data_IF_338803015584
#
_entry.id   IF_338803015584
#
_cell.length_a   1.000
_cell.length_b   1.000
_cell.length_c   1.000
_cell.angle_alpha   90.00
_cell.angle_beta   90.00
_cell.angle_gamma   90.00
#
_symmetry.space_group_name_H-M   'P 1'
#
loop_
_entity.id
_entity.type
_entity.pdbx_description
1 polymer ?
#
# COMPACT_ATOMS: atom_id res chain seq x y z
N UNK A 1 -12.18 24.39 -5.72
CA UNK A 1 -12.96 24.11 -4.42
C UNK A 1 -12.30 22.60 -4.02
N UNK A 2 -11.27 21.94 -5.24
CA UNK A 2 -10.81 20.38 -5.20
C UNK A 2 -9.59 20.33 -4.37
N UNK A 3 -9.02 21.39 -4.15
CA UNK A 3 -7.28 21.74 -3.50
C UNK A 3 -7.63 21.53 -2.44
N UNK A 4 -8.79 22.30 -1.61
CA UNK A 4 -8.92 22.34 -0.12
C UNK A 4 -9.53 20.90 0.38
N UNK A 5 -9.87 19.94 -0.11
CA UNK A 5 -10.42 18.89 0.36
C UNK A 5 -9.43 17.91 0.21
N UNK A 6 -8.66 17.77 -0.85
CA UNK A 6 -7.32 17.07 -0.50
C UNK A 6 -6.04 17.10 0.25
N UNK A 7 -5.82 18.33 0.64
CA UNK A 7 -4.82 18.72 1.81
C UNK A 7 -5.37 18.58 3.21
N UNK A 8 -6.71 18.71 3.21
CA UNK A 8 -7.71 17.94 4.77
C UNK A 8 -7.28 16.36 4.67
N UNK A 9 -7.63 15.76 3.81
CA UNK A 9 -7.52 14.30 3.40
C UNK A 9 -6.18 13.80 3.70
N UNK A 10 -5.31 14.68 2.80
CA UNK A 10 -3.72 14.01 3.19
C UNK A 10 -3.38 14.20 4.50
N UNK A 11 -3.72 15.07 5.32
CA UNK A 11 -3.50 15.71 6.58
C UNK A 11 -4.12 14.52 7.89
N UNK A 12 -5.16 14.50 7.25
CA UNK A 12 -5.67 13.12 8.54
C UNK A 12 -4.85 11.74 8.32
N UNK A 13 -5.01 11.22 7.12
CA UNK A 13 -4.52 10.44 7.01
C UNK A 13 -2.45 10.18 7.67
N UNK A 14 -1.62 11.32 7.84
CA UNK A 14 -0.86 11.70 8.26
C UNK A 14 -0.86 11.42 9.53
N UNK A 15 -2.05 12.22 10.01
CA UNK A 15 -1.83 12.13 11.50
C UNK A 15 -2.48 10.85 12.28
N UNK A 16 -2.86 10.23 11.52
CA UNK A 16 -3.56 8.46 11.51
C UNK A 16 -2.29 8.02 11.75
N UNK A 17 -1.27 7.85 10.57
CA UNK A 17 -0.08 7.16 10.67
C UNK A 17 0.77 7.55 11.69
N UNK A 18 0.75 8.54 11.55
CA UNK A 18 1.94 8.96 12.65
C UNK A 18 1.50 8.55 14.36
N UNK A 19 0.03 8.74 14.91
CA UNK A 19 -0.02 8.04 16.11
C UNK A 19 -0.22 6.67 15.88
N UNK A 20 -0.06 5.79 14.48
CA UNK A 20 -0.42 4.15 14.78
C UNK A 20 1.51 4.00 14.67
N UNK A 21 2.34 4.46 14.29
CA UNK A 21 3.96 5.08 14.23
C UNK A 21 4.19 5.12 15.46
N UNK A 22 3.97 5.84 16.24
CA UNK A 22 4.47 6.60 18.12
C UNK A 22 4.17 4.99 18.63
N UNK A 23 2.93 4.55 18.54
CA UNK A 23 2.79 2.90 19.45
C UNK A 23 3.16 1.81 18.27
N UNK A 24 3.82 1.89 17.95
CA UNK A 24 4.99 0.75 16.59
C UNK A 24 5.55 0.10 17.97
N UNK A 25 4.84 -1.43 17.86
CA UNK A 25 6.10 -2.54 18.74
C UNK A 25 6.53 -2.97 17.41
N UNK A 26 7.74 -3.72 17.43
CA UNK A 26 8.38 -4.48 16.55
C UNK A 26 7.73 -5.69 17.48
N UNK A 27 7.29 -7.01 16.72
CA UNK A 27 6.72 -8.28 17.75
C UNK A 27 7.80 -9.07 16.40
N UNK A 28 8.61 -9.40 17.05
CA UNK A 28 9.43 -10.47 16.60
C UNK A 28 8.67 -12.08 17.22
N UNK A 29 8.49 -12.67 16.09
CA UNK A 29 7.22 -14.12 16.12
C UNK A 29 8.59 -14.87 15.60
N UNK A 30 8.52 -16.26 16.15
CA UNK A 30 9.39 -17.22 15.25
C UNK A 30 8.24 -17.91 14.46
N UNK A 31 7.21 -17.33 13.94
CA UNK A 31 6.84 -17.27 12.86
C UNK A 31 7.16 -17.41 11.64
N UNK A 32 7.53 -18.44 10.99
CA UNK A 32 7.57 -18.45 9.01
C UNK A 32 6.74 -17.74 8.63
N UNK A 33 6.80 -16.53 7.73
CA UNK A 33 5.60 -16.29 6.85
C UNK A 33 5.67 -17.47 5.87
N UNK A 34 4.12 -18.31 5.78
CA UNK A 34 4.01 -19.00 4.76
C UNK A 34 3.46 -18.79 3.18
N UNK A 35 3.69 -19.51 2.51
CA UNK A 35 3.55 -19.00 1.04
C UNK A 35 2.25 -18.31 0.97
N UNK A 36 1.02 -19.27 1.52
CA UNK A 36 -0.49 -18.70 1.63
C UNK A 36 -0.66 -17.31 1.95
N UNK A 37 0.41 -17.09 2.96
CA UNK A 37 0.36 -15.09 3.15
C UNK A 37 1.12 -14.33 2.60
N UNK A 38 2.22 -15.30 1.83
CA UNK A 38 2.82 -14.33 0.94
C UNK A 38 2.24 -13.71 -0.59
N UNK A 39 0.88 -15.40 -1.02
CA UNK A 39 0.23 -15.14 -1.98
C UNK A 39 -1.02 -14.34 -1.55
N UNK A 40 -1.44 -14.22 -0.23
CA UNK A 40 -2.51 -12.79 -0.04
C UNK A 40 -2.09 -11.66 -0.16
N UNK A 41 -1.23 -11.35 -0.09
CA UNK A 41 -0.70 -9.81 0.12
C UNK A 41 -0.03 -9.79 -1.55
N UNK A 42 0.80 -10.69 -2.81
CA UNK A 42 0.50 -10.61 -4.17
C UNK A 42 -0.99 -10.32 -4.99
N UNK A 43 -1.76 -11.38 -3.98
CA UNK A 43 -3.41 -10.94 -4.15
C UNK A 43 -3.83 -9.88 -4.44
N UNK A 44 -3.75 -9.04 -3.52
CA UNK A 44 -3.96 -7.60 -2.61
C UNK A 44 -3.65 -6.40 -4.00
N UNK A 45 -1.89 -6.85 -3.79
CA UNK A 45 -1.46 -6.23 -4.79
C UNK A 45 -2.06 -6.16 -6.17
N UNK A 46 -2.28 -6.80 -6.79
CA UNK A 46 -2.77 -7.16 -8.08
C UNK A 46 -4.27 -6.46 -7.64
N UNK A 47 -5.12 -6.78 -7.34
CA UNK A 47 -6.40 -5.83 -7.20
C UNK A 47 -6.17 -4.39 -7.19
N UNK A 48 -5.41 -3.62 -5.97
CA UNK A 48 -4.65 -2.65 -6.45
C UNK A 48 -4.04 -2.12 -7.74
N UNK A 49 -3.54 -2.85 -8.51
CA UNK A 49 -3.13 -2.32 -9.46
C UNK A 49 -4.27 -2.40 -10.73
N UNK A 50 -5.17 -3.69 -10.51
CA UNK A 50 -6.36 -3.36 -11.04
C UNK A 50 -7.48 -1.87 -11.26
N UNK A 51 -7.35 -1.39 -10.02
CA UNK A 51 -8.12 -0.10 -9.40
C UNK A 51 -7.23 0.97 -9.61
N UNK A 52 -5.96 0.32 -9.84
CA UNK A 52 -4.93 1.92 -10.63
C UNK A 52 -5.38 2.32 -11.76
N UNK A 53 -5.70 1.39 -12.49
CA UNK A 53 -6.16 1.17 -13.54
C UNK A 53 -7.13 1.60 -13.84
N UNK A 54 -8.79 1.04 -13.20
CA UNK A 54 -9.90 1.75 -13.81
C UNK A 54 -9.65 2.99 -13.12
N UNK A 55 -9.33 3.61 -12.15
CA UNK A 55 -9.24 5.16 -12.10
C UNK A 55 -8.53 5.94 -12.69
N UNK A 56 -7.51 5.73 -13.30
CA UNK A 56 -6.88 5.79 -14.32
C UNK A 56 -7.69 6.45 -15.94
N UNK A 57 -8.73 5.63 -15.97
CA UNK A 57 -9.34 5.40 -17.27
C UNK A 57 -10.32 6.65 -16.88
N UNK A 58 -10.47 6.48 -15.79
CA UNK A 58 -12.26 7.90 -15.13
C UNK A 58 -11.45 9.18 -15.28
N UNK A 59 -10.38 9.49 -15.28
CA UNK A 59 -9.55 10.24 -14.93
C UNK A 59 -9.58 10.99 -13.65
N UNK A 60 -9.44 9.58 -12.55
CA UNK A 60 -9.38 9.80 -11.76
C UNK A 60 -7.93 9.97 -10.79
N UNK A 61 -6.81 10.81 -11.49
CA UNK A 61 -5.36 10.50 -11.12
C UNK A 61 -5.32 9.92 -9.66
N UNK A 62 -6.01 11.17 -8.51
CA UNK A 62 -4.93 10.53 -7.50
C UNK A 62 -5.44 9.79 -6.58
N UNK A 63 -6.44 9.10 -7.29
CA UNK A 63 -6.76 7.87 -6.57
C UNK A 63 -6.32 6.87 -7.56
N UNK A 64 -6.38 6.78 -8.54
CA UNK A 64 -5.40 5.84 -9.36
C UNK A 64 -3.82 5.90 -9.18
N UNK A 65 -3.13 7.20 -8.85
CA UNK A 65 -1.84 6.98 -8.22
C UNK A 65 -1.66 7.02 -6.86
N UNK A 66 -2.65 7.15 -5.83
CA UNK A 66 -2.80 6.02 -4.33
C UNK A 66 -2.77 4.80 -4.14
N UNK A 67 -3.45 4.11 -5.02
CA UNK A 67 -3.53 2.68 -5.68
C UNK A 67 -2.67 1.85 -6.32
N UNK A 68 -1.58 2.49 -7.29
CA UNK A 68 -0.35 2.19 -7.58
C UNK A 68 0.88 2.36 -6.79
N UNK A 69 0.85 3.66 -6.15
CA UNK A 69 1.70 3.28 -4.61
C UNK A 69 1.58 2.44 -3.66
N UNK A 70 0.24 1.81 -3.75
CA UNK A 70 -0.21 0.92 -2.63
C UNK A 70 0.31 -0.65 -2.95
N UNK A 71 0.12 -0.54 -4.19
CA UNK A 71 0.54 -1.70 -4.71
C UNK A 71 2.05 -2.33 -4.79
N UNK A 72 2.95 -0.74 -5.60
CA UNK A 72 4.29 -0.76 -5.12
C UNK A 72 4.48 -1.02 -3.54
N UNK A 73 4.02 -0.30 -2.85
CA UNK A 73 4.37 -0.77 -1.83
C UNK A 73 4.19 -2.23 -0.91
N UNK A 74 3.46 -2.90 -1.34
CA UNK A 74 3.24 -3.96 -0.78
C UNK A 74 4.26 -5.40 -1.34
N UNK A 75 4.33 -4.89 -2.37
CA UNK A 75 5.72 -5.53 -3.09
C UNK A 75 6.73 -5.64 -2.82
N UNK A 76 7.17 -4.24 -2.59
CA UNK A 76 8.75 -3.75 -1.96
C UNK A 76 8.96 -4.05 -0.23
N UNK A 77 7.27 -4.57 0.14
CA UNK A 77 7.53 -4.76 1.25
C UNK A 77 8.15 -6.35 1.41
N UNK A 78 7.62 -7.40 0.33
CA UNK A 78 7.81 -8.85 0.05
C UNK A 78 8.89 -8.36 -0.09
N UNK A 79 9.74 -7.55 -1.24
CA UNK A 79 11.11 -8.11 -1.57
C UNK A 79 12.15 -7.81 -0.39
N UNK A 80 11.60 -6.86 0.72
CA UNK A 80 12.69 -6.44 1.49
C UNK A 80 12.60 -7.74 3.06
N UNK A 81 11.37 -7.82 2.77
CA UNK A 81 11.81 -9.35 3.16
C UNK A 81 12.52 -11.16 3.10
N UNK A 82 12.87 -10.81 1.87
CA UNK A 82 13.11 -12.15 0.87
C UNK A 82 12.48 -12.86 0.25
N UNK A 83 11.09 -12.26 0.32
CA UNK A 83 10.06 -13.42 0.04
C UNK A 83 9.15 -13.22 -1.84
N UNK A 84 9.77 -12.33 -2.19
CA UNK A 84 9.60 -11.95 -3.76
C UNK A 84 10.27 -11.44 -4.17
N UNK A 85 10.67 -11.59 -5.85
CA UNK A 85 12.15 -11.29 -6.53
C UNK A 85 10.98 -10.65 -7.73
N UNK A 86 12.13 -9.59 -8.28
CA UNK A 86 11.19 -8.91 -10.02
C UNK A 86 11.44 -7.54 -10.37
N UNK A 87 11.56 -6.87 -11.16
CA UNK A 87 11.72 -5.76 -11.84
C UNK A 87 11.02 -4.70 -11.88
N UNK A 88 11.04 -3.40 -12.22
CA UNK A 88 10.36 -2.43 -12.16
C UNK A 88 10.51 -1.98 -13.87
#
# INVERSE_FOLDING_TARGET
>A
MTEIKGGAMALKYILKTEKALKSLRIVYSSTVIGETTVMRIVDEAKRYFEDAKYYLERKEYEVSLASISYCEGLLDALRMLGLAEFEW
#
